data_IF_120536806167
#
_entry.id   IF_120536806167
#
_cell.length_a   1.000
_cell.length_b   1.000
_cell.length_c   1.000
_cell.angle_alpha   90.00
_cell.angle_beta   90.00
_cell.angle_gamma   90.00
#
_symmetry.space_group_name_H-M   'P 1'
#
loop_
_entity.id
_entity.type
_entity.pdbx_description
1 polymer ?
#
# COMPACT_ATOMS: atom_id res chain seq x y z
N UNK A 1 22.42 5.08 11.57
CA UNK A 1 22.01 3.93 10.45
C UNK A 1 22.45 3.30 9.84
N UNK A 2 22.59 1.50 10.20
CA UNK A 2 24.06 1.14 9.78
C UNK A 2 24.10 1.46 7.65
N UNK A 3 25.36 1.14 7.26
CA UNK A 3 25.41 1.69 5.92
C UNK A 3 25.11 0.23 5.10
N UNK A 4 25.14 -0.66 5.67
CA UNK A 4 24.77 -1.62 4.99
C UNK A 4 23.49 -1.58 4.83
N UNK A 5 22.51 -1.24 5.84
CA UNK A 5 20.99 -1.24 4.99
C UNK A 5 20.88 -0.04 4.49
N UNK A 6 21.57 0.70 4.61
CA UNK A 6 21.47 2.12 3.48
C UNK A 6 21.66 1.64 2.02
N UNK A 7 22.42 1.21 1.95
CA UNK A 7 23.17 0.27 0.34
C UNK A 7 22.26 -0.67 0.08
N UNK A 8 21.13 -1.06 0.71
CA UNK A 8 20.37 -2.29 0.59
C UNK A 8 19.17 -1.31 0.07
N UNK A 9 18.65 -0.41 0.78
CA UNK A 9 17.37 0.21 0.84
C UNK A 9 17.32 1.09 -0.68
N UNK A 10 18.93 1.42 -1.10
CA UNK A 10 18.91 2.46 -2.25
C UNK A 10 18.99 1.70 -3.62
N UNK A 11 19.57 0.66 -3.20
CA UNK A 11 19.42 -0.06 -4.23
C UNK A 11 18.04 -1.17 -4.38
N UNK A 12 17.37 -1.09 -3.56
CA UNK A 12 15.92 -1.39 -3.72
C UNK A 12 14.74 -0.17 -4.51
N UNK A 13 15.02 0.77 -3.89
CA UNK A 13 14.34 2.03 -4.53
C UNK A 13 14.71 2.05 -6.40
N UNK A 14 16.07 2.23 -6.53
CA UNK A 14 16.64 2.12 -7.66
C UNK A 14 15.88 0.89 -8.85
N UNK A 15 15.40 -0.53 -8.23
CA UNK A 15 15.14 -1.60 -8.99
C UNK A 15 13.22 -1.22 -9.10
N UNK A 16 12.53 -0.71 -8.01
CA UNK A 16 11.62 -0.36 -7.87
C UNK A 16 11.35 0.83 -8.98
N UNK A 17 11.77 2.03 -8.86
CA UNK A 17 11.35 2.75 -9.65
C UNK A 17 11.68 2.20 -11.18
N UNK A 18 12.94 1.75 -11.52
CA UNK A 18 12.92 1.37 -13.16
C UNK A 18 11.80 0.37 -13.22
N UNK A 19 11.35 -0.63 -12.32
CA UNK A 19 10.16 -1.45 -12.44
C UNK A 19 9.12 -0.36 -13.09
N UNK A 20 8.87 0.50 -11.96
CA UNK A 20 7.25 1.39 -12.30
C UNK A 20 7.44 2.04 -13.90
N UNK A 21 8.70 2.73 -14.01
CA UNK A 21 9.05 3.03 -15.16
C UNK A 21 8.50 1.85 -16.65
N UNK A 22 9.57 1.19 -16.32
CA UNK A 22 9.16 0.33 -17.86
C UNK A 22 7.46 -0.38 -17.69
N UNK A 23 7.25 -0.55 -16.05
CA UNK A 23 5.44 -1.01 -16.58
C UNK A 23 4.60 0.49 -17.23
N UNK A 24 5.08 2.09 -16.54
CA UNK A 24 4.09 2.64 -17.07
C UNK A 24 4.25 3.26 -18.49
N UNK A 25 5.58 3.10 -18.97
CA UNK A 25 5.69 2.98 -20.80
C UNK A 25 5.34 2.23 -21.03
N UNK A 26 5.26 1.04 -21.23
CA UNK A 26 4.27 -0.28 -21.02
C UNK A 26 2.70 0.38 -21.51
N UNK A 27 2.14 0.89 -20.33
CA UNK A 27 0.70 1.26 -20.18
C UNK A 27 0.68 2.36 -21.36
N UNK A 28 1.47 3.04 -20.97
CA UNK A 28 1.14 4.50 -22.35
C UNK A 28 1.24 3.84 -23.79
N UNK A 29 2.08 3.22 -24.32
CA UNK A 29 2.22 2.43 -25.30
C UNK A 29 0.84 2.03 -26.13
N UNK A 30 0.66 1.04 -24.19
CA UNK A 30 -0.55 0.31 -25.54
C UNK A 30 -1.78 0.65 -24.89
N UNK A 31 -2.25 1.36 -24.13
CA UNK A 31 -3.42 2.06 -23.73
C UNK A 31 -3.73 3.77 -23.87
N UNK A 32 -2.29 4.39 -24.02
CA UNK A 32 -2.60 5.71 -24.30
C UNK A 32 -2.52 6.62 -23.30
N UNK A 33 -2.13 8.08 -23.39
CA UNK A 33 -2.00 8.60 -21.81
C UNK A 33 -3.30 8.86 -21.30
N UNK A 34 -4.35 9.47 -21.95
CA UNK A 34 -5.53 9.59 -21.56
C UNK A 34 -6.61 8.42 -20.49
N UNK A 35 -5.57 7.11 -20.50
CA UNK A 35 -6.85 6.18 -19.87
C UNK A 35 -6.22 6.21 -18.37
N UNK A 36 -8.07 6.40 -17.88
CA UNK A 36 -8.22 6.63 -16.28
C UNK A 36 -7.03 5.71 -15.51
N UNK A 37 -6.75 5.88 -14.51
CA UNK A 37 -5.79 5.30 -13.65
C UNK A 37 -6.23 6.39 -12.38
N UNK A 38 -7.03 5.33 -11.45
CA UNK A 38 -7.68 5.79 -10.57
C UNK A 38 -7.71 4.61 -9.42
N UNK A 39 -7.80 4.46 -8.48
CA UNK A 39 -8.44 3.83 -7.46
C UNK A 39 -9.77 3.98 -7.30
N UNK A 40 -10.56 2.64 -7.07
CA UNK A 40 -12.06 2.68 -6.60
C UNK A 40 -12.67 3.72 -5.36
N UNK A 41 -13.73 4.23 -5.48
CA UNK A 41 -14.12 4.46 -4.44
C UNK A 41 -13.66 5.38 -3.68
N UNK A 42 -12.37 6.40 -3.78
CA UNK A 42 -11.65 7.13 -3.31
C UNK A 42 -11.60 8.74 -4.19
N UNK A 43 -12.34 9.87 -3.26
CA UNK A 43 -11.81 11.38 -3.61
C UNK A 43 -10.52 11.71 -3.35
N UNK A 44 -9.76 10.77 -3.35
CA UNK A 44 -8.11 11.17 -2.83
C UNK A 44 -7.54 10.88 -4.04
N UNK A 45 -7.51 10.51 -5.52
CA UNK A 45 -7.13 10.12 -6.67
C UNK A 45 -6.26 8.33 -5.82
N UNK A 46 -4.74 9.24 -6.50
CA UNK A 46 -3.67 7.95 -5.54
C UNK A 46 -3.27 8.72 -4.22
N UNK A 47 -3.78 8.58 -3.08
CA UNK A 47 -3.55 9.32 -1.97
C UNK A 47 -2.34 9.09 -1.47
N UNK A 48 -1.12 9.04 -1.46
CA UNK A 48 0.68 8.71 -1.55
C UNK A 48 0.52 9.90 -2.09
N UNK A 49 0.80 9.95 -3.49
CA UNK A 49 0.89 10.52 -4.40
C UNK A 49 0.21 11.94 -4.06
N UNK A 50 -1.15 11.77 -3.68
CA UNK A 50 -1.56 13.34 -3.49
C UNK A 50 -0.85 13.92 -2.74
N UNK A 51 -0.87 13.11 -1.16
CA UNK A 51 -0.37 13.66 0.43
C UNK A 51 0.84 13.96 0.17
N UNK A 52 1.91 13.47 -0.66
CA UNK A 52 3.35 14.25 -0.84
C UNK A 52 3.35 14.92 -1.42
N UNK A 53 3.04 14.86 -2.95
CA UNK A 53 2.97 15.89 -3.92
C UNK A 53 2.30 17.02 -3.91
N UNK A 54 1.16 16.88 -3.43
CA UNK A 54 -0.05 17.36 -3.79
C UNK A 54 -0.33 17.27 -5.40
N UNK A 55 -0.12 16.29 -6.24
CA UNK A 55 -0.39 16.03 -7.66
C UNK A 55 -1.97 14.83 -7.52
N UNK A 56 -3.05 15.45 -8.04
CA UNK A 56 -3.94 15.07 -8.25
C UNK A 56 -3.51 14.53 -9.67
N UNK A 57 -3.76 12.55 -9.50
CA UNK A 57 -3.16 11.79 -10.41
C UNK A 57 -4.96 10.93 -11.39
N UNK A 58 -5.11 11.35 -12.39
CA UNK A 58 -6.57 10.74 -13.14
C UNK A 58 -6.15 9.44 -13.89
N UNK A 59 -5.06 9.84 -14.76
CA UNK A 59 -4.75 9.36 -16.08
C UNK A 59 -3.41 8.75 -16.03
N UNK A 60 -2.87 8.03 -16.99
CA UNK A 60 -1.71 7.80 -16.86
C UNK A 60 -0.79 8.46 -17.25
N UNK A 61 -1.18 9.72 -17.88
CA UNK A 61 -0.20 10.41 -18.25
C UNK A 61 0.55 11.65 -17.10
N UNK A 62 -0.22 11.39 -16.45
CA UNK A 62 -0.11 11.94 -14.80
C UNK A 62 0.47 11.39 -14.29
N UNK A 63 1.30 10.16 -14.20
CA UNK A 63 1.73 9.43 -13.36
C UNK A 63 3.42 9.40 -14.23
N UNK A 64 3.74 10.21 -15.22
CA UNK A 64 4.66 10.76 -15.73
C UNK A 64 5.58 11.04 -14.92
N UNK A 65 4.98 12.32 -14.71
CA UNK A 65 5.82 14.00 -13.86
C UNK A 65 6.28 13.14 -12.34
N UNK A 66 5.19 12.02 -11.89
CA UNK A 66 5.65 11.66 -10.43
C UNK A 66 6.90 10.89 -10.35
N UNK A 67 6.85 10.21 -11.71
CA UNK A 67 7.95 9.15 -11.64
C UNK A 67 9.35 9.97 -12.20
N UNK A 68 9.48 10.66 -12.26
CA UNK A 68 10.44 11.65 -12.69
C UNK A 68 10.68 12.76 -10.94
N UNK A 69 9.81 12.84 -10.72
CA UNK A 69 9.93 13.47 -9.45
C UNK A 69 10.75 12.13 -8.34
N UNK A 70 10.45 10.91 -8.43
CA UNK A 70 10.65 9.59 -8.04
C UNK A 70 12.29 9.53 -8.16
N UNK A 71 13.17 9.70 -9.56
CA UNK A 71 13.63 9.28 -9.98
C UNK A 71 14.97 10.51 -9.66
N UNK A 72 14.03 11.68 -9.44
CA UNK A 72 15.13 13.03 -8.76
C UNK A 72 15.42 12.42 -6.93
N UNK A 73 14.51 11.42 -6.47
CA UNK A 73 15.58 11.37 -5.03
C UNK A 73 16.03 10.15 -4.83
N UNK A 74 16.69 9.40 -6.02
CA UNK A 74 17.13 8.11 -6.29
C UNK A 74 18.84 8.67 -6.15
N UNK A 75 19.41 8.70 -4.58
CA UNK A 75 20.71 8.94 -4.61
C UNK A 75 21.27 7.68 -5.24
N UNK A 76 22.88 8.67 -5.35
CA UNK A 76 24.13 7.09 -5.77
C UNK A 76 23.68 6.25 -4.55
N UNK A 77 24.50 4.90 -4.59
CA UNK A 77 25.04 3.91 -4.08
C UNK A 77 25.84 4.35 -2.91
N UNK A 78 26.29 4.08 -1.66
CA UNK A 78 26.68 4.13 -0.53
C UNK A 78 28.46 3.54 -1.21
N UNK A 79 29.75 4.47 -1.09
CA UNK A 79 30.69 3.97 -1.59
C UNK A 79 31.36 3.08 -0.44
N UNK A 80 31.78 1.88 -0.79
CA UNK A 80 32.65 0.95 0.22
C UNK A 80 33.83 2.02 1.07
N UNK A 81 34.55 2.77 0.57
CA UNK A 81 35.54 3.44 1.48
C UNK A 81 35.16 4.67 2.27
N UNK A 82 33.85 5.23 2.12
CA UNK A 82 33.97 6.74 2.73
C UNK A 82 32.45 6.79 3.18
N UNK A 83 32.42 7.42 4.73
CA UNK A 83 31.39 7.21 5.70
C UNK A 83 30.67 8.70 5.68
N UNK A 84 29.49 8.89 4.73
CA UNK A 84 29.12 10.03 4.77
C UNK A 84 27.92 9.78 5.86
N UNK A 85 26.79 10.65 6.16
CA UNK A 85 25.68 10.48 6.73
C UNK A 85 24.45 10.28 5.72
N UNK A 86 24.33 8.90 5.59
CA UNK A 86 23.45 8.25 4.96
C UNK A 86 21.94 8.08 5.20
N UNK A 87 21.35 8.96 6.34
CA UNK A 87 19.86 8.88 6.77
C UNK A 87 19.11 9.85 6.03
N UNK A 88 19.36 11.26 5.13
CA UNK A 88 18.27 11.69 4.88
C UNK A 88 18.35 10.92 3.03
N UNK A 89 19.43 10.78 2.28
CA UNK A 89 19.51 9.86 1.41
C UNK A 89 18.70 8.76 1.15
N UNK A 90 18.42 7.72 2.38
CA UNK A 90 17.83 6.57 2.38
C UNK A 90 16.47 6.87 2.70
N UNK A 91 16.42 8.12 3.15
CA UNK A 91 14.63 8.57 3.53
C UNK A 91 14.14 9.20 2.17
N UNK A 92 15.08 10.04 1.46
CA UNK A 92 14.57 9.83 -0.33
C UNK A 92 14.65 8.98 -1.38
N UNK A 93 15.40 7.86 -0.63
CA UNK A 93 14.90 6.63 -1.35
C UNK A 93 14.16 5.96 -1.45
N UNK A 94 13.64 5.85 0.01
CA UNK A 94 12.30 5.58 0.67
C UNK A 94 11.26 6.28 0.07
N UNK A 95 11.45 7.02 0.11
CA UNK A 95 10.01 8.46 -0.66
C UNK A 95 9.83 7.83 -2.18
N UNK A 96 11.17 7.80 -2.66
CA UNK A 96 11.16 7.32 -4.01
C UNK A 96 10.44 6.16 -4.75
N UNK A 97 10.19 5.30 -3.53
CA UNK A 97 9.61 3.53 -3.63
C UNK A 97 8.28 3.75 -3.80
N UNK A 98 7.80 4.66 -2.45
CA UNK A 98 6.50 4.64 -2.21
C UNK A 98 5.15 5.39 -3.65
N UNK A 99 6.27 6.48 -3.86
CA UNK A 99 5.57 7.17 -5.05
C UNK A 99 5.50 6.21 -6.33
N UNK A 100 6.57 5.28 -6.29
CA UNK A 100 6.93 4.21 -7.37
C UNK A 100 5.83 2.88 -7.03
N UNK A 101 5.91 2.60 -6.45
CA UNK A 101 4.69 1.51 -5.97
C UNK A 101 3.40 1.91 -6.19
N UNK A 102 2.86 3.54 -5.80
CA UNK A 102 1.23 3.49 -5.88
C UNK A 102 1.75 3.80 -7.44
N UNK A 103 2.41 4.33 -8.06
CA UNK A 103 2.13 3.64 -9.43
C UNK A 103 2.10 2.87 -9.80
N UNK A 104 2.70 1.89 -9.44
CA UNK A 104 2.77 0.46 -9.67
C UNK A 104 0.99 -0.16 -10.08
N UNK A 105 0.76 0.43 -8.66
CA UNK A 105 -0.78 -0.40 -8.45
C UNK A 105 -2.03 0.36 -9.35
N UNK A 106 -1.56 1.53 -9.53
CA UNK A 106 -2.76 2.37 -10.61
C UNK A 106 -2.52 1.47 -11.71
N UNK A 107 -1.26 1.15 -12.45
CA UNK A 107 -1.34 0.35 -13.93
C UNK A 107 -1.84 -0.42 -13.98
N UNK A 108 -1.89 -1.53 -12.58
CA UNK A 108 -2.02 -2.67 -12.25
C UNK A 108 -3.70 -2.52 -12.38
N UNK A 109 -4.48 -1.86 -11.78
CA UNK A 109 -5.96 -1.02 -11.99
C UNK A 109 -6.32 -1.42 -13.84
N UNK A 110 -5.54 -0.63 -14.34
CA UNK A 110 -5.62 0.20 -15.77
C UNK A 110 -5.93 -1.51 -16.21
N UNK A 111 -4.54 -2.40 -15.74
CA UNK A 111 -4.88 -3.88 -16.57
C UNK A 111 -6.06 -4.71 -15.80
N UNK A 112 -6.63 -4.31 -14.66
CA UNK A 112 -7.83 -5.20 -14.33
C UNK A 112 -6.84 -6.37 -13.85
N UNK A 113 -5.45 -6.39 -13.00
CA UNK A 113 -4.69 -6.64 -12.28
C UNK A 113 -5.12 -6.92 -10.40
N UNK A 114 -5.93 -5.78 -9.97
CA UNK A 114 -6.04 -5.53 -9.04
C UNK A 114 -7.67 -5.52 -8.70
N UNK A 115 -8.39 -5.73 -7.46
CA UNK A 115 -7.21 -6.12 -6.78
C UNK A 115 -7.57 -7.66 -6.89
N UNK A 116 -6.30 -8.83 -6.48
CA UNK A 116 -5.68 -9.48 -6.75
C UNK A 116 -6.50 -10.71 -6.82
N UNK A 117 -7.15 -11.65 -7.90
CA UNK A 117 -7.28 -13.03 -7.24
C UNK A 117 -6.94 -13.62 -6.58
N UNK A 118 -7.53 -14.03 -5.61
CA UNK A 118 -6.94 -15.30 -4.89
C UNK A 118 -8.34 -16.20 -4.41
N UNK A 119 -8.14 -17.68 -5.36
CA UNK A 119 -9.04 -18.20 -5.41
C UNK A 119 -9.44 -18.61 -4.14
N UNK A 120 -10.60 -19.08 -3.39
CA UNK A 120 -11.38 -19.67 -2.45
C UNK A 120 -11.30 -18.61 -1.14
N UNK A 121 -10.71 -17.36 -1.27
CA UNK A 121 -11.05 -16.45 -0.44
C UNK A 121 -12.67 -15.41 -0.49
N UNK A 122 -13.35 -15.98 0.53
CA UNK A 122 -14.40 -15.17 1.12
C UNK A 122 -13.95 -14.36 1.93
N UNK A 123 -14.56 -12.83 1.76
CA UNK A 123 -14.00 -11.80 2.39
C UNK A 123 -15.40 -11.05 3.57
N UNK A 124 -15.42 -11.31 4.67
CA UNK A 124 -16.85 -10.95 5.61
C UNK A 124 -16.65 -9.06 5.91
N UNK A 125 -17.05 -8.68 4.90
CA UNK A 125 -17.04 -7.01 4.27
C UNK A 125 -15.93 -6.56 4.26
N UNK A 126 -16.20 -5.87 2.43
CA UNK A 126 -14.75 -5.53 1.63
C UNK A 126 -15.61 -4.21 0.83
N UNK A 127 -14.49 -3.16 0.35
CA UNK A 127 -14.85 -2.14 -0.31
C UNK A 127 -14.59 -2.26 -1.95
N UNK A 128 -14.58 -3.49 -2.04
CA UNK A 128 -15.18 -4.15 -3.90
C UNK A 128 -16.45 -4.81 -3.44
N UNK A 129 -17.69 -4.21 -4.21
CA UNK A 129 -18.51 -5.06 -4.08
C UNK A 129 -19.21 -4.69 -5.61
N UNK A 130 -18.28 -4.88 -6.52
CA UNK A 130 -18.92 -4.76 -7.72
C UNK A 130 -19.43 -5.89 -8.14
N UNK A 131 -21.02 -5.68 -9.07
CA UNK A 131 -21.63 -7.09 -9.24
C UNK A 131 -20.93 -7.63 -10.20
N UNK A 132 -20.46 -7.37 -11.21
CA UNK A 132 -19.80 -7.76 -12.11
C UNK A 132 -18.35 -9.39 -11.67
N UNK A 133 -17.91 -9.01 -10.44
CA UNK A 133 -17.10 -10.09 -9.65
C UNK A 133 -18.26 -11.29 -9.06
N UNK A 134 -19.34 -10.84 -9.00
CA UNK A 134 -20.29 -11.51 -8.46
C UNK A 134 -21.16 -12.59 -9.27
N UNK A 135 -20.90 -12.70 -10.44
CA UNK A 135 -21.55 -13.02 -11.43
C UNK A 135 -20.66 -14.36 -12.31
N UNK A 136 -19.32 -14.59 -11.97
CA UNK A 136 -18.51 -15.38 -12.43
C UNK A 136 -18.39 -16.25 -11.19
N UNK A 137 -18.09 -17.38 -10.87
CA UNK A 137 -18.39 -17.99 -9.72
C UNK A 137 -17.02 -17.80 -8.69
N UNK A 138 -16.61 -18.70 -7.70
CA UNK A 138 -16.02 -19.01 -7.13
C UNK A 138 -14.18 -18.16 -6.75
N UNK A 139 -14.31 -17.06 -7.44
CA UNK A 139 -12.80 -16.64 -7.63
C UNK A 139 -12.80 -15.36 -6.67
N UNK A 140 -12.44 -16.11 -5.55
CA UNK A 140 -12.36 -15.30 -4.05
C UNK A 140 -11.14 -13.74 -5.01
N UNK A 141 -11.30 -12.65 -4.13
CA UNK A 141 -9.98 -11.78 -4.38
C UNK A 141 -9.45 -11.27 -3.29
N UNK A 142 -8.55 -10.38 -3.20
CA UNK A 142 -8.00 -9.70 -1.92
C UNK A 142 -8.83 -8.18 -1.77
N UNK A 143 -8.51 -7.63 -1.10
CA UNK A 143 -9.19 -6.12 -0.25
C UNK A 143 -8.53 -5.18 -1.87
N UNK A 144 -7.39 -5.32 -2.58
CA UNK A 144 -7.25 -3.87 -2.40
C UNK A 144 -7.01 -2.57 -1.95
N UNK A 145 -7.44 -1.27 -2.24
CA UNK A 145 -7.70 -0.59 -1.41
C UNK A 145 -8.97 0.07 -0.58
N UNK A 146 -8.52 0.30 0.38
CA UNK A 146 -9.94 0.55 1.34
C UNK A 146 -10.68 1.69 0.51
N UNK A 147 -12.04 1.71 0.83
CA UNK A 147 -13.01 2.97 0.08
C UNK A 147 -12.74 3.94 1.41
N UNK A 148 -13.71 5.10 0.92
CA UNK A 148 -13.50 6.66 2.27
C UNK A 148 -14.37 6.58 3.01
N UNK A 149 -15.38 5.24 2.94
CA UNK A 149 -17.00 5.06 3.95
C UNK A 149 -16.04 4.11 4.42
N UNK A 150 -15.41 3.29 4.58
CA UNK A 150 -15.02 2.38 5.83
C UNK A 150 -13.56 3.18 6.69
N UNK A 151 -12.83 4.02 5.79
CA UNK A 151 -12.07 5.24 6.27
C UNK A 151 -12.59 5.99 7.39
N UNK A 152 -13.71 6.24 7.10
CA UNK A 152 -14.28 7.05 7.77
C UNK A 152 -14.75 6.48 9.24
N UNK A 153 -15.73 5.18 8.76
CA UNK A 153 -16.35 4.17 10.18
C UNK A 153 -15.21 4.22 11.19
N UNK A 154 -13.86 3.44 10.27
CA UNK A 154 -12.71 3.16 11.55
C UNK A 154 -12.30 4.18 12.40
N UNK A 155 -11.83 5.97 11.41
CA UNK A 155 -11.14 6.80 11.83
C UNK A 155 -11.94 7.51 13.26
N UNK A 156 -13.81 6.79 13.10
CA UNK A 156 -14.15 7.37 14.28
C UNK A 156 -13.75 6.49 15.50
N UNK A 157 -13.60 5.24 14.96
CA UNK A 157 -13.22 4.15 16.61
C UNK A 157 -11.87 4.51 16.79
N UNK A 158 -10.77 5.19 15.94
CA UNK A 158 -9.60 5.80 16.15
C UNK A 158 -10.04 6.51 17.24
N UNK A 159 -10.36 7.73 17.02
CA UNK A 159 -11.08 8.67 17.53
C UNK A 159 -11.68 8.63 19.47
N UNK A 160 -12.27 7.68 19.23
CA UNK A 160 -13.10 7.36 20.52
C UNK A 160 -12.48 6.55 21.54
N UNK A 161 -11.45 5.99 21.05
CA UNK A 161 -10.45 4.80 21.34
C UNK A 161 -10.94 3.21 21.71
N UNK A 162 -12.05 3.23 20.81
CA UNK A 162 -12.40 1.15 20.43
C UNK A 162 -11.68 0.95 19.91
N UNK A 163 -10.63 1.30 19.32
CA UNK A 163 -9.60 0.93 17.45
C UNK A 163 -7.88 1.48 18.55
N UNK A 164 -6.98 0.68 18.94
CA UNK A 164 -6.13 1.39 19.97
C UNK A 164 -5.18 1.64 18.76
N UNK A 165 -5.07 0.73 17.40
CA UNK A 165 -4.36 1.66 16.23
C UNK A 165 -4.20 -0.03 15.20
N UNK A 166 -3.35 0.03 14.48
CA UNK A 166 -2.41 -0.40 13.09
C UNK A 166 -1.54 -1.50 13.43
N UNK A 167 -1.53 -2.40 12.76
CA UNK A 167 -0.86 -3.16 12.21
C UNK A 167 -0.20 -3.88 11.08
N UNK A 168 0.56 -3.45 10.33
CA UNK A 168 1.07 -4.05 9.04
C UNK A 168 2.20 -5.21 9.09
N UNK A 169 1.47 -6.18 8.44
CA UNK A 169 2.20 -7.31 8.32
C UNK A 169 2.80 -7.50 6.98
N UNK A 170 4.12 -7.85 7.06
CA UNK A 170 4.50 -7.93 5.07
C UNK A 170 4.97 -9.37 5.12
N UNK A 171 4.79 -9.85 4.46
CA UNK A 171 5.31 -11.48 4.04
C UNK A 171 4.53 -12.77 4.81
N UNK A 172 5.90 -13.83 5.33
CA UNK A 172 5.29 -15.11 6.12
C UNK A 172 5.46 -14.91 7.24
N UNK A 173 4.69 -16.21 8.44
CA UNK A 173 5.08 -16.28 9.41
C UNK A 173 5.89 -17.75 9.07
N UNK A 174 6.48 -17.97 10.40
CA UNK A 174 7.51 -19.18 10.33
C UNK A 174 6.68 -20.83 10.07
N UNK A 175 5.72 -20.36 10.48
CA UNK A 175 4.36 -21.73 10.54
C UNK A 175 2.91 -20.84 10.37
N UNK A 176 2.26 -21.74 9.89
CA UNK A 176 0.56 -21.20 10.37
C UNK A 176 0.22 -20.91 11.61
N UNK A 177 0.30 -21.97 12.88
CA UNK A 177 -0.17 -21.69 13.78
C UNK A 177 0.53 -20.25 14.62
N UNK A 178 1.64 -20.03 14.00
CA UNK A 178 2.54 -18.80 14.46
C UNK A 178 1.23 -17.40 13.93
N UNK A 179 1.20 -17.59 12.69
CA UNK A 179 0.28 -16.98 11.96
C UNK A 179 -1.06 -16.50 12.48
N UNK A 180 -1.86 -17.49 13.22
CA UNK A 180 -3.23 -17.52 13.46
C UNK A 180 -2.96 -16.90 15.32
N UNK A 181 -1.37 -17.28 15.60
CA UNK A 181 -1.39 -16.92 17.13
C UNK A 181 -1.21 -15.30 17.15
N UNK A 182 -0.60 -14.54 16.39
CA UNK A 182 0.63 -13.26 15.65
C UNK A 182 -1.28 -12.25 15.42
N UNK A 183 -2.04 -12.95 14.61
CA UNK A 183 -3.13 -12.30 14.15
C UNK A 183 -4.49 -11.86 14.89
N UNK A 184 -4.81 -13.14 15.73
CA UNK A 184 -5.86 -13.24 17.24
C UNK A 184 -5.77 -12.62 18.29
N UNK A 185 -3.96 -12.33 18.50
CA UNK A 185 -3.22 -11.66 19.60
C UNK A 185 -3.76 -10.29 19.13
N UNK A 186 -3.48 -9.82 17.92
CA UNK A 186 -3.72 -8.48 17.64
C UNK A 186 -5.47 -8.17 17.75
N UNK A 187 -6.48 -9.24 16.70
CA UNK A 187 -7.73 -8.87 17.09
C UNK A 187 -8.10 -8.85 18.11
N UNK A 188 -8.04 -9.79 19.13
CA UNK A 188 -8.63 -9.78 20.66
C UNK A 188 -8.26 -8.06 21.26
N UNK A 189 -7.24 -7.33 20.92
CA UNK A 189 -7.06 -6.16 21.53
C UNK A 189 -8.06 -5.15 20.40
N UNK A 190 -8.54 -5.22 19.62
CA UNK A 190 -9.13 -4.66 18.78
C UNK A 190 -7.85 -3.84 17.87
N UNK A 191 -6.88 -4.46 17.28
CA UNK A 191 -6.04 -3.39 16.53
C UNK A 191 -6.22 -4.28 14.52
N UNK A 192 -6.65 -3.60 14.45
CA UNK A 192 -6.64 -3.18 12.44
C UNK A 192 -5.30 -4.00 11.78
N UNK A 193 -5.66 -5.20 11.29
CA UNK A 193 -4.52 -5.78 10.87
C UNK A 193 -4.26 -5.62 9.50
N UNK A 194 -3.32 -5.14 8.96
CA UNK A 194 -2.69 -5.30 7.50
C UNK A 194 -2.52 -5.78 6.82
N UNK A 195 -2.54 -7.11 5.71
CA UNK A 195 -1.75 -8.64 5.20
C UNK A 195 -1.40 -7.98 3.88
N UNK A 196 -0.06 -8.09 3.71
CA UNK A 196 0.67 -7.89 2.14
C UNK A 196 1.97 -8.94 2.25
N UNK A 197 2.56 -9.01 0.70
CA UNK A 197 3.82 -9.33 1.45
C UNK A 197 3.80 -10.66 0.93
N UNK A 198 4.71 -11.45 0.33
CA UNK A 198 4.97 -13.01 0.19
C UNK A 198 6.42 -13.60 0.44
N UNK A 199 6.61 -14.64 1.22
CA UNK A 199 8.17 -15.30 1.53
C UNK A 199 8.26 -15.95 0.09
N UNK A 200 9.17 -15.87 -0.52
CA UNK A 200 8.99 -17.49 -1.74
C UNK A 200 8.19 -17.78 -2.03
N UNK A 201 6.94 -17.32 -2.21
CA UNK A 201 5.73 -17.31 -3.00
C UNK A 201 4.38 -17.61 -1.86
N UNK A 202 4.60 -17.95 -0.98
CA UNK A 202 3.47 -17.89 0.70
C UNK A 202 3.63 -16.61 1.21
N UNK A 203 2.54 -16.49 1.65
CA UNK A 203 1.93 -15.02 2.20
C UNK A 203 1.31 -15.83 3.21
N UNK A 204 1.67 -14.91 4.58
CA UNK A 204 0.52 -14.85 5.34
C UNK A 204 -0.73 -15.21 5.55
N UNK A 205 -1.30 -14.49 4.14
CA UNK A 205 -2.98 -14.61 3.72
C UNK A 205 -3.03 -15.87 3.51
N UNK A 206 -2.44 -16.88 2.95
CA UNK A 206 -2.23 -18.29 2.41
C UNK A 206 -2.34 -19.29 3.89
N UNK A 207 -1.23 -18.86 4.46
CA UNK A 207 -1.35 -19.63 6.63
C UNK A 207 -2.97 -19.51 7.13
N UNK A 208 -3.13 -18.34 6.87
CA UNK A 208 -4.50 -17.67 7.48
C UNK A 208 -5.94 -18.61 6.87
N UNK A 209 -6.04 -18.65 5.49
CA UNK A 209 -6.70 -19.30 4.83
C UNK A 209 -6.73 -20.69 4.74
N UNK A 210 -5.76 -20.98 5.17
CA UNK A 210 -5.30 -22.32 5.39
C UNK A 210 -5.94 -22.93 6.53
N UNK A 211 -5.69 -22.46 7.58
CA UNK A 211 -6.20 -22.46 9.02
C UNK A 211 -7.85 -21.81 8.98
N UNK A 212 -8.84 -21.36 8.26
CA UNK A 212 -9.92 -21.29 8.26
C UNK A 212 -10.22 -19.85 9.21
N UNK A 213 -9.04 -18.88 8.91
CA UNK A 213 -9.33 -17.86 9.74
C UNK A 213 -10.07 -17.07 8.74
N UNK A 214 -11.19 -16.51 9.02
CA UNK A 214 -11.82 -15.37 8.43
C UNK A 214 -11.56 -14.05 8.65
N UNK A 215 -11.38 -13.05 7.26
CA UNK A 215 -10.61 -12.30 7.11
C UNK A 215 -11.64 -11.21 6.30
N UNK A 216 -11.41 -9.64 6.66
CA UNK A 216 -12.27 -8.87 5.79
C UNK A 216 -12.21 -7.87 6.92
N UNK A 217 -13.21 -6.67 6.87
CA UNK A 217 -13.32 -5.49 7.77
C UNK A 217 -14.38 -6.15 9.01
N UNK A 218 -15.28 -7.26 9.28
CA UNK A 218 -15.71 -7.15 10.56
C UNK A 218 -14.92 -8.05 11.35
N UNK A 219 -13.77 -8.69 10.91
CA UNK A 219 -13.18 -9.55 11.63
C UNK A 219 -11.72 -8.45 12.09
N UNK A 220 -11.34 -7.34 11.50
CA UNK A 220 -10.01 -6.34 11.20
C UNK A 220 -8.95 -7.20 10.73
N UNK A 221 -9.28 -7.93 9.86
CA UNK A 221 -8.18 -8.64 9.47
C UNK A 221 -8.29 -8.55 7.57
N UNK A 222 -7.36 -7.11 6.84
CA UNK A 222 -7.41 -7.17 5.56
C UNK A 222 -6.42 -7.24 4.98
N UNK A 223 -6.78 -7.99 3.92
CA UNK A 223 -5.96 -8.98 3.22
C UNK A 223 -5.59 -7.82 1.81
N UNK A 224 -4.00 -7.08 1.71
CA UNK A 224 -3.95 -6.43 0.66
C UNK A 224 -3.83 -7.26 -0.45
N UNK A 225 -2.90 -7.71 -0.51
CA UNK A 225 -1.87 -8.13 -1.19
C UNK A 225 -1.15 -9.21 -0.79
N UNK A 226 -0.83 -10.30 -2.17
CA UNK A 226 0.40 -11.38 -1.98
C UNK A 226 1.46 -10.66 -2.37
N UNK A 227 2.09 -9.39 -2.29
CA UNK A 227 3.04 -8.89 -2.99
C UNK A 227 3.69 -7.86 -1.66
N UNK A 228 4.85 -7.00 -1.66
CA UNK A 228 4.77 -6.00 -1.34
C UNK A 228 4.85 -4.77 -1.54
N UNK A 229 3.97 -4.45 -2.81
CA UNK A 229 4.23 -3.45 -3.73
C UNK A 229 2.49 -3.03 -2.61
N UNK A 230 1.83 -3.49 -3.13
CA UNK A 230 0.03 -4.07 -2.05
C UNK A 230 0.19 -3.24 -0.54
N UNK A 231 1.25 -3.24 -0.12
CA UNK A 231 1.77 -2.35 1.43
C UNK A 231 0.87 -1.18 1.55
N UNK A 232 1.38 -0.29 0.18
CA UNK A 232 1.21 1.29 -0.24
C UNK A 232 -0.41 1.66 0.06
N UNK A 233 -1.14 0.12 -0.03
CA UNK A 233 -3.01 0.35 0.02
C UNK A 233 -2.82 0.92 1.94
N UNK A 234 -2.04 0.52 2.95
CA UNK A 234 -2.05 0.54 4.25
C UNK A 234 -1.45 2.11 4.61
N UNK A 235 -0.35 2.42 3.82
CA UNK A 235 0.17 3.91 3.77
C UNK A 235 -0.74 4.64 3.17
N UNK A 236 -1.31 4.49 1.69
CA UNK A 236 -2.40 5.14 1.47
C UNK A 236 -3.66 5.49 2.59
N UNK A 237 -4.17 4.84 3.12
CA UNK A 237 -4.63 4.74 4.45
C UNK A 237 -4.30 5.50 5.23
N UNK A 238 -3.23 5.78 5.99
CA UNK A 238 -2.60 6.54 6.66
C UNK A 238 -2.77 8.23 6.41
N UNK A 239 -1.88 8.22 4.86
CA UNK A 239 -2.24 9.35 4.06
C UNK A 239 -3.50 10.30 4.27
N UNK A 240 -4.48 9.50 4.14
CA UNK A 240 -5.58 10.21 3.99
C UNK A 240 -6.45 9.98 5.45
N UNK A 241 -6.02 9.63 6.22
CA UNK A 241 -6.79 9.41 7.65
C UNK A 241 -5.85 11.43 8.28
N UNK A 242 -4.56 11.30 7.86
CA UNK A 242 -4.43 12.94 7.89
C UNK A 242 -5.50 14.02 6.52
N UNK A 243 -5.63 13.50 5.73
CA UNK A 243 -6.28 14.60 4.84
C UNK A 243 -7.56 14.73 4.86
N UNK A 244 -8.28 13.45 5.85
CA UNK A 244 -9.69 13.05 6.23
C UNK A 244 -10.33 14.13 7.54
N UNK A 245 -8.80 13.46 8.71
CA UNK A 245 -9.33 13.84 9.98
C UNK A 245 -8.04 15.10 10.56
N UNK A 246 -7.26 15.05 9.93
CA UNK A 246 -5.94 16.17 10.27
C UNK A 246 -6.67 17.36 9.37
N UNK A 247 -7.18 17.79 8.61
CA UNK A 247 -7.53 18.54 7.81
C UNK A 247 -6.28 18.89 6.76
N UNK A 248 -5.70 18.27 6.85
CA UNK A 248 -4.18 18.81 5.88
C UNK A 248 -4.86 18.36 4.29
N UNK A 249 -3.92 19.14 3.64
CA UNK A 249 -4.04 19.51 1.89
C UNK A 249 -3.11 19.00 1.50
N UNK A 250 -3.25 18.10 -0.02
CA UNK A 250 -2.33 17.42 -0.58
C UNK A 250 -1.07 18.57 -1.06
N UNK A 251 0.03 17.61 -1.11
CA UNK A 251 1.74 18.10 -1.18
C UNK A 251 1.84 18.88 0.49
N UNK A 252 1.15 18.86 1.40
CA UNK A 252 2.16 19.48 2.90
C UNK A 252 2.47 17.69 3.52
N UNK A 253 3.52 17.51 2.99
CA UNK A 253 3.66 16.02 2.81
C UNK A 253 4.62 16.08 4.34
N UNK A 254 5.01 16.86 4.65
CA UNK A 254 5.74 16.98 6.33
C UNK A 254 4.67 17.05 7.52
N UNK A 255 3.64 17.73 7.07
CA UNK A 255 2.93 18.02 8.29
C UNK A 255 2.09 16.66 8.34
N UNK A 256 1.50 15.58 7.15
CA UNK A 256 0.82 14.54 6.72
C UNK A 256 1.92 13.66 7.82
N UNK A 257 3.43 13.59 7.58
CA UNK A 257 4.22 12.70 8.12
C UNK A 257 4.28 13.17 9.34
N UNK A 258 3.62 14.20 10.31
CA UNK A 258 3.93 14.55 11.84
C UNK A 258 2.62 14.06 12.34
N UNK A 259 1.87 14.15 11.16
CA UNK A 259 0.42 13.91 11.89
C UNK A 259 0.19 12.31 11.78
N UNK A 260 0.71 11.37 10.61
CA UNK A 260 0.78 9.89 11.24
C UNK A 260 2.01 9.72 12.31
N UNK A 261 2.88 10.59 12.27
CA UNK A 261 3.91 9.84 13.50
C UNK A 261 3.26 9.91 14.78
N UNK A 262 2.22 11.13 14.82
CA UNK A 262 1.68 11.13 16.35
C UNK A 262 0.22 10.78 16.66
N UNK A 263 -0.25 10.17 15.48
CA UNK A 263 -1.84 9.90 15.44
C UNK A 263 -2.30 8.76 15.22
N UNK A 264 -1.37 7.76 14.16
CA UNK A 264 -1.26 6.68 13.34
C UNK A 264 -0.69 5.79 13.64
#
# INVERSE_FOLDING_TARGET
MSRYIATRAIRGAHSVVAEAEALLQKALAEKGPDTPAAFPNTAYHLPLILGMTGREVDTLGDLVPVLEQAKGMLHPIPPAQRWTPYLGETLDAGMATLLAEEAIEAVRFVYGQEPQPFPGLNLAGTSFTSPDVATNGHDGHLNGPIDDIQLRSWGIALVDGRMPGFAAIVGCAKSNEVAVKLVRELQRRNILTFLSGNVNGRSIIHQLQEEGVEMGYDTYIVPFGTDTISAIYALGFATRSALTFGGMKGGQARDILMYNKNRV
#
